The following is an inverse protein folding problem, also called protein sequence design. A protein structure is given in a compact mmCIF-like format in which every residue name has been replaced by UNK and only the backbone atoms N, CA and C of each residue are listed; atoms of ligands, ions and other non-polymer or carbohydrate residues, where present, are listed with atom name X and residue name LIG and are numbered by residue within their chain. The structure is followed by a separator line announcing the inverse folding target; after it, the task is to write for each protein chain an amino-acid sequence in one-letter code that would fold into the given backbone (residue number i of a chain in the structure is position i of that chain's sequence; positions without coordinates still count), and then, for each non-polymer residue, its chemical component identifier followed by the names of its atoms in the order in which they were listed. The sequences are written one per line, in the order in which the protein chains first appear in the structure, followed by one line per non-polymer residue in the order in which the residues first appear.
data_IF_950692694925
#
_entry.id   IF_950692694925
#
_cell.length_a   1.000
_cell.length_b   1.000
_cell.length_c   1.000
_cell.angle_alpha   90.00
_cell.angle_beta   90.00
_cell.angle_gamma   90.00
#
_symmetry.space_group_name_H-M   'P 1'
#
loop_
_entity.id
_entity.type
_entity.pdbx_description
1 polymer ?
#
# COMPACT_ATOMS: atom_id res chain seq x y z
N UNK A 1 35.28 35.77 -9.13
CA UNK A 1 33.42 35.94 -9.45
C UNK A 1 32.69 35.31 -8.92
N UNK A 2 32.09 34.73 -7.81
CA UNK A 2 31.29 32.98 -7.18
C UNK A 2 30.50 33.06 -8.22
N UNK A 3 29.55 32.07 -8.81
CA UNK A 3 28.94 31.76 -9.45
C UNK A 3 27.92 31.36 -8.31
N UNK A 4 26.88 32.07 -8.79
CA UNK A 4 25.88 31.77 -7.72
C UNK A 4 25.05 30.32 -8.19
N UNK A 5 25.01 29.45 -6.99
CA UNK A 5 23.87 28.25 -7.12
C UNK A 5 22.30 28.60 -6.77
N UNK A 6 21.93 28.62 -8.16
CA UNK A 6 20.16 28.74 -7.84
C UNK A 6 19.62 27.71 -7.31
N UNK A 7 19.59 27.37 -6.29
CA UNK A 7 18.74 26.30 -5.49
C UNK A 7 17.61 27.13 -5.24
N UNK A 8 16.70 26.90 -6.05
CA UNK A 8 15.01 27.14 -5.97
C UNK A 8 14.75 26.20 -4.91
N UNK A 9 15.00 26.26 -4.27
CA UNK A 9 14.06 25.42 -2.58
C UNK A 9 12.55 25.83 -2.91
N UNK A 10 11.99 24.94 -4.29
CA UNK A 10 10.82 25.17 -3.84
C UNK A 10 9.64 24.75 -2.29
N UNK A 11 9.74 25.55 -1.66
CA UNK A 11 8.66 25.70 -0.46
C UNK A 11 7.13 24.65 -0.90
N UNK A 12 7.41 24.28 -0.88
CA UNK A 12 5.53 23.73 -1.81
C UNK A 12 4.72 23.96 -0.31
N UNK A 13 4.47 25.82 -0.71
CA UNK A 13 3.30 25.92 -0.17
C UNK A 13 1.83 25.59 -0.48
N UNK A 14 1.20 23.90 0.20
CA UNK A 14 0.09 23.78 0.19
C UNK A 14 -0.39 23.62 1.83
N UNK A 15 -1.94 23.93 2.15
CA UNK A 15 -2.15 23.74 3.17
C UNK A 15 -2.05 22.41 3.89
N UNK A 16 -1.00 22.40 4.80
CA UNK A 16 -0.62 20.80 5.33
C UNK A 16 -1.94 20.85 6.46
N UNK A 17 -3.27 20.58 6.10
CA UNK A 17 -4.14 20.62 6.63
C UNK A 17 -5.63 19.25 6.41
N UNK A 18 -5.47 18.78 5.47
CA UNK A 18 -6.15 17.81 5.30
C UNK A 18 -5.76 16.48 5.32
N UNK A 19 -4.89 16.16 6.11
CA UNK A 19 -4.29 14.69 6.34
C UNK A 19 -4.81 14.41 7.73
N UNK A 20 -5.02 14.89 8.72
CA UNK A 20 -5.25 14.51 10.53
C UNK A 20 -6.58 13.59 10.61
N UNK A 21 -7.69 13.81 9.48
CA UNK A 21 -8.41 12.81 9.60
C UNK A 21 -8.22 11.34 9.03
N UNK A 22 -7.62 11.33 8.65
CA UNK A 22 -7.07 9.69 7.56
C UNK A 22 -6.22 8.94 8.63
N UNK A 23 -4.87 10.29 8.67
CA UNK A 23 -4.17 9.66 9.63
C UNK A 23 -4.39 9.45 10.89
N UNK A 24 -5.98 8.98 11.22
CA UNK A 24 -6.46 8.38 12.54
C UNK A 24 -7.28 7.53 12.07
N UNK A 25 -7.61 7.06 10.69
CA UNK A 25 -9.28 6.38 10.36
C UNK A 25 -8.61 4.98 10.32
N UNK A 26 -7.40 4.76 9.88
CA UNK A 26 -6.96 3.27 9.63
C UNK A 26 -5.51 2.97 10.24
N UNK A 27 -5.23 3.11 11.39
CA UNK A 27 -3.86 3.53 12.58
C UNK A 27 -3.65 2.07 13.72
N UNK A 28 -5.32 1.45 13.37
CA UNK A 28 -5.24 0.15 14.30
C UNK A 28 -5.47 -0.96 13.65
N UNK A 29 -4.24 -1.98 13.61
CA UNK A 29 -4.40 -3.61 13.06
C UNK A 29 -5.52 -4.09 13.66
N UNK A 30 -6.69 -4.53 12.61
CA UNK A 30 -7.56 -4.89 12.89
C UNK A 30 -8.07 -6.00 11.60
N UNK A 31 -7.51 -7.09 11.53
CA UNK A 31 -8.08 -7.97 10.51
C UNK A 31 -9.24 -8.38 9.98
N UNK A 32 -10.31 -8.29 10.90
CA UNK A 32 -11.67 -8.36 10.78
C UNK A 32 -12.20 -7.47 10.40
N UNK A 33 -12.15 -6.33 11.12
CA UNK A 33 -12.62 -5.37 10.47
C UNK A 33 -12.26 -4.88 8.77
N UNK A 34 -11.11 -5.53 8.44
CA UNK A 34 -10.61 -4.70 6.94
C UNK A 34 -11.07 -6.25 6.25
N UNK A 35 -11.42 -7.65 6.88
CA UNK A 35 -11.83 -8.27 5.76
C UNK A 35 -13.41 -7.86 5.75
N UNK A 36 -14.09 -7.54 6.87
CA UNK A 36 -15.46 -6.89 6.58
C UNK A 36 -15.81 -5.99 5.40
N UNK A 37 -14.43 -4.47 5.69
CA UNK A 37 -14.43 -3.76 4.66
C UNK A 37 -14.50 -4.45 2.85
N UNK A 38 -13.82 -5.20 3.08
CA UNK A 38 -13.39 -6.09 1.91
C UNK A 38 -14.96 -7.02 1.60
N UNK A 39 -15.54 -7.38 2.38
CA UNK A 39 -16.89 -8.18 1.87
C UNK A 39 -17.67 -7.34 1.40
N UNK A 40 -18.11 -6.32 2.53
CA UNK A 40 -18.66 -4.70 1.63
C UNK A 40 -18.46 -4.53 1.00
N UNK A 41 -17.21 -4.46 -0.06
CA UNK A 41 -16.98 -3.69 -0.99
C UNK A 41 -16.98 -4.92 -2.23
N UNK A 42 -17.29 -6.31 -2.48
CA UNK A 42 -18.17 -6.91 -3.07
C UNK A 42 -17.01 -7.78 -3.37
N UNK A 43 -15.34 -7.85 -2.77
CA UNK A 43 -14.68 -8.68 -2.84
C UNK A 43 -14.55 -10.37 -2.26
N UNK A 44 -15.41 -10.88 -1.73
CA UNK A 44 -15.31 -11.86 -0.58
C UNK A 44 -14.87 -12.85 -0.79
N UNK A 45 -15.31 -13.49 -2.08
CA UNK A 45 -14.95 -14.74 -2.82
C UNK A 45 -13.27 -14.75 -3.06
N UNK A 46 -13.11 -15.99 -2.35
CA UNK A 46 -11.44 -16.68 -2.21
C UNK A 46 -11.32 -17.90 -3.43
N UNK A 47 -9.89 -17.39 -4.45
CA UNK A 47 -9.65 -18.63 -5.05
C UNK A 47 -9.29 -20.04 -4.30
N UNK A 48 -8.75 -21.05 -4.49
CA UNK A 48 -8.28 -22.19 -4.06
C UNK A 48 -6.61 -22.15 -3.50
N UNK A 49 -6.03 -20.88 -3.63
CA UNK A 49 -4.95 -20.40 -3.00
C UNK A 49 -5.44 -19.07 -1.66
N UNK A 50 -6.20 -19.50 -1.16
CA UNK A 50 -7.06 -18.42 -0.27
C UNK A 50 -7.18 -17.17 -0.75
N UNK A 51 -6.75 -16.35 -1.44
CA UNK A 51 -6.75 -15.22 -2.05
C UNK A 51 -8.08 -14.67 -2.65
N UNK A 52 -8.65 -13.21 -2.25
CA UNK A 52 -9.62 -13.13 -3.29
C UNK A 52 -9.26 -12.94 -4.33
N UNK A 53 -11.02 -12.72 -4.86
CA UNK A 53 -10.61 -12.57 -6.64
C UNK A 53 -11.38 -11.06 -6.86
N UNK A 54 -10.57 -10.72 -7.56
CA UNK A 54 -11.08 -9.05 -8.28
C UNK A 54 -12.60 -9.18 -8.88
N UNK A 55 -13.69 -8.78 -8.52
CA UNK A 55 -15.10 -8.45 -9.09
C UNK A 55 -15.05 -7.64 -10.50
N UNK A 56 -14.00 -7.17 -11.08
CA UNK A 56 -13.83 -7.01 -12.19
C UNK A 56 -14.00 -7.91 -13.67
N UNK A 57 -14.26 -8.88 -13.48
CA UNK A 57 -14.72 -9.72 -14.27
C UNK A 57 -14.55 -10.89 -15.07
N UNK A 58 -12.66 -11.15 -14.52
CA UNK A 58 -12.34 -12.31 -15.07
C UNK A 58 -12.35 -13.02 -13.86
N UNK A 59 -11.91 -13.17 -13.05
CA UNK A 59 -11.77 -14.12 -11.48
C UNK A 59 -10.35 -14.31 -11.08
N UNK A 60 -9.76 -13.27 -11.65
CA UNK A 60 -8.11 -12.94 -11.35
C UNK A 60 -8.43 -12.72 -9.80
N UNK A 61 -7.18 -13.19 -9.14
CA UNK A 61 -6.82 -12.37 -7.72
C UNK A 61 -6.56 -10.79 -7.66
N UNK A 62 -7.12 -10.59 -6.74
CA UNK A 62 -6.85 -9.38 -6.02
C UNK A 62 -5.45 -9.20 -5.61
N UNK A 63 -5.18 -8.30 -6.31
CA UNK A 63 -3.46 -8.15 -5.98
C UNK A 63 -2.93 -6.78 -6.21
N UNK A 64 -1.41 -6.35 -5.94
CA UNK A 64 -0.89 -5.09 -6.19
C UNK A 64 0.70 -5.20 -6.04
N UNK A 65 1.31 -4.45 -6.56
CA UNK A 65 2.56 -3.86 -6.95
C UNK A 65 2.97 -3.38 -6.21
N UNK A 66 4.09 -3.32 -4.92
CA UNK A 66 4.87 -2.05 -4.58
C UNK A 66 6.13 -1.76 -5.32
N UNK A 67 5.83 -0.37 -5.97
CA UNK A 67 6.96 -0.15 -6.39
C UNK A 67 8.45 0.48 -5.88
N UNK A 68 9.12 -0.41 -5.98
CA UNK A 68 10.70 0.40 -4.98
C UNK A 68 11.93 -0.13 -5.45
N UNK A 69 12.79 1.38 -4.87
CA UNK A 69 13.97 1.27 -5.70
C UNK A 69 15.02 0.85 -4.04
N UNK A 70 14.48 0.34 -3.06
CA UNK A 70 15.07 -0.46 -1.87
C UNK A 70 15.85 -1.49 -1.90
N UNK A 71 16.96 -1.50 -1.94
CA UNK A 71 18.20 -2.30 -1.66
C UNK A 71 17.28 -3.78 -1.11
N UNK A 72 17.72 -5.25 -1.37
CA UNK A 72 17.21 -6.32 -0.38
C UNK A 72 18.02 -5.92 0.66
N UNK A 73 17.61 -6.35 1.53
CA UNK A 73 17.91 -6.39 3.09
C UNK A 73 17.95 -5.40 3.62
N UNK A 74 17.26 -4.39 3.08
CA UNK A 74 17.22 -3.02 3.97
C UNK A 74 15.94 -2.79 4.70
N UNK A 75 15.72 -1.82 5.41
CA UNK A 75 14.70 -2.13 6.70
C UNK A 75 13.30 -1.15 5.65
N UNK A 76 13.60 -0.59 4.45
CA UNK A 76 12.87 0.01 3.61
C UNK A 76 11.93 -1.27 3.02
N UNK A 77 13.29 -2.68 2.44
CA UNK A 77 12.50 -3.64 1.87
C UNK A 77 11.35 -4.43 2.95
N UNK A 78 11.87 -4.54 4.26
CA UNK A 78 11.60 -5.18 4.68
C UNK A 78 10.14 -4.31 5.60
N UNK A 79 9.86 -3.50 5.25
CA UNK A 79 8.84 -2.61 5.16
C UNK A 79 7.85 -3.29 4.42
N UNK A 80 8.35 -3.03 2.90
CA UNK A 80 7.29 -3.90 2.38
C UNK A 80 6.74 -4.98 2.29
N UNK A 81 7.85 -6.10 2.82
CA UNK A 81 7.52 -7.46 2.89
C UNK A 81 6.29 -7.53 4.14
N UNK A 82 6.52 -7.05 5.32
CA UNK A 82 5.45 -6.52 6.32
C UNK A 82 4.63 -6.59 5.46
N UNK A 83 4.07 -5.14 4.78
CA UNK A 83 2.68 -5.05 4.20
C UNK A 83 2.20 -6.00 3.59
N UNK A 84 2.91 -6.58 2.52
CA UNK A 84 2.62 -7.51 2.21
C UNK A 84 2.07 -8.93 2.98
N UNK A 85 2.58 -9.26 3.98
CA UNK A 85 2.55 -9.98 5.02
C UNK A 85 1.27 -9.81 5.55
N UNK A 86 0.99 -8.67 6.15
CA UNK A 86 -0.26 -7.81 6.50
C UNK A 86 -1.88 -8.25 5.49
N UNK A 87 -0.89 -7.62 4.23
CA UNK A 87 -2.66 -7.99 3.00
C UNK A 87 -2.73 -9.22 2.99
N UNK A 88 -1.45 -10.34 3.40
CA UNK A 88 -1.99 -11.92 3.06
C UNK A 88 -2.89 -12.15 4.01
N UNK A 89 -3.19 -11.76 5.31
CA UNK A 89 -3.93 -12.43 5.88
C UNK A 89 -5.35 -11.71 5.61
N UNK A 90 -6.11 -10.61 4.81
CA UNK A 90 -7.04 -10.68 4.45
C UNK A 90 -7.29 -11.31 3.41
N UNK A 91 -6.51 -12.10 2.58
CA UNK A 91 -6.42 -12.50 1.52
C UNK A 91 -6.17 -11.50 0.16
N UNK A 92 -5.55 -10.68 0.17
CA UNK A 92 -4.90 -9.57 -0.90
C UNK A 92 -3.41 -10.40 -1.15
N UNK A 93 -3.00 -10.15 -1.97
CA UNK A 93 -2.06 -10.80 -3.05
C UNK A 93 -0.94 -9.66 -3.00
N UNK A 94 -0.10 -9.45 -2.26
CA UNK A 94 1.15 -8.08 -2.71
C UNK A 94 2.71 -8.68 -3.52
N UNK A 95 3.09 -8.02 -4.05
CA UNK A 95 4.04 -8.42 -4.44
C UNK A 95 5.27 -7.08 -4.71
N UNK A 96 6.89 -7.38 -4.36
CA UNK A 96 8.05 -5.92 -4.42
C UNK A 96 8.28 -6.28 -6.53
N UNK A 97 8.48 -5.34 -6.71
CA UNK A 97 9.09 -4.68 -7.58
C UNK A 97 9.70 -4.22 -8.02
N UNK A 98 11.37 -4.56 -7.82
CA UNK A 98 12.57 -3.20 -7.80
C UNK A 98 12.88 -3.02 -9.57
N UNK A 99 13.24 -1.86 -9.35
CA UNK A 99 13.98 -0.94 -10.74
C UNK A 99 14.78 -2.22 -11.09
#
# INVERSE_FOLDING_TARGET
MPSGSNTTSVQGNGPAQTYFKQASACNVYDPDMANQLLDDAGVAEKGSDGFRLFDGGNGDTLSFVIGGTAPPGTTSEDTSQEMIKSSAVVGVKGGVQGL
#
